data_IF_014937503998
#
_entry.id   IF_014937503998
#
_cell.length_a   1.000
_cell.length_b   1.000
_cell.length_c   1.000
_cell.angle_alpha   90.00
_cell.angle_beta   90.00
_cell.angle_gamma   90.00
#
_symmetry.space_group_name_H-M   'P 1'
#
loop_
_entity.id
_entity.type
_entity.pdbx_description
1 polymer ?
#
# COMPACT_ATOMS: atom_id res chain seq x y z
N UNK A 1 13.94 -11.92 -3.80
CA UNK A 1 14.27 -10.98 -2.64
C UNK A 1 13.27 -9.91 -2.73
N UNK A 2 12.84 -9.52 -1.72
CA UNK A 2 11.54 -8.60 -1.83
C UNK A 2 12.07 -7.60 -0.25
N UNK A 3 11.51 -6.03 -0.75
CA UNK A 3 11.91 -5.55 0.03
C UNK A 3 10.08 -5.03 1.00
N UNK A 4 10.00 -4.97 1.82
CA UNK A 4 8.77 -4.69 2.81
C UNK A 4 7.82 -5.84 2.96
N UNK A 5 7.33 -5.86 1.30
CA UNK A 5 6.39 -6.96 1.12
C UNK A 5 6.50 -8.35 0.28
N UNK A 6 5.72 -9.17 0.83
CA UNK A 6 6.58 -10.72 -0.13
C UNK A 6 4.94 -11.40 -0.22
N UNK A 7 5.11 -12.60 -0.26
CA UNK A 7 4.35 -13.39 -0.49
C UNK A 7 3.33 -14.04 0.66
N UNK A 8 4.20 -14.04 1.79
CA UNK A 8 3.34 -14.06 2.84
C UNK A 8 2.50 -12.59 3.60
N UNK A 9 2.48 -11.86 3.05
CA UNK A 9 2.19 -10.28 3.53
C UNK A 9 0.76 -10.67 3.05
N UNK A 10 -0.25 -10.09 4.15
CA UNK A 10 -1.42 -10.35 4.62
C UNK A 10 -2.19 -9.03 4.25
N UNK A 11 -3.04 -9.04 3.78
CA UNK A 11 -3.28 -7.13 3.22
C UNK A 11 -4.57 -6.60 3.71
N UNK A 12 -5.13 -6.10 4.21
CA UNK A 12 -6.32 -5.05 4.55
C UNK A 12 -5.95 -4.07 3.61
N UNK A 13 -7.61 -4.03 3.31
CA UNK A 13 -7.65 -2.93 2.39
C UNK A 13 -8.70 -1.36 2.99
N UNK A 14 -8.24 -0.73 3.27
CA UNK A 14 -8.77 0.30 4.17
C UNK A 14 -10.13 2.03 2.88
N UNK A 15 -11.24 1.18 3.00
CA UNK A 15 -11.78 1.81 2.16
C UNK A 15 -12.33 0.87 1.21
N UNK A 16 -12.27 -0.75 1.14
CA UNK A 16 -12.53 -1.27 0.08
C UNK A 16 -13.61 -1.45 -0.31
N UNK A 17 -14.95 -0.97 0.57
CA UNK A 17 -16.15 -0.41 -0.40
C UNK A 17 -16.98 0.51 -1.28
N UNK A 18 -15.59 1.49 -1.47
CA UNK A 18 -15.64 2.68 -2.21
C UNK A 18 -15.31 2.17 -3.46
N UNK A 19 -15.80 3.04 -4.28
CA UNK A 19 -15.40 2.86 -6.32
C UNK A 19 -13.71 2.50 -6.13
N UNK A 20 -13.27 3.05 -5.80
CA UNK A 20 -11.24 3.07 -6.02
C UNK A 20 -10.90 2.28 -4.84
N UNK A 21 -11.58 1.79 -3.75
CA UNK A 21 -11.20 0.87 -3.29
C UNK A 21 -11.63 -0.94 -3.53
N UNK A 22 -12.73 -0.53 -3.93
CA UNK A 22 -13.29 -2.21 -4.92
C UNK A 22 -12.25 -2.53 -6.14
N UNK A 23 -12.43 -1.39 -6.97
CA UNK A 23 -11.48 -1.57 -8.37
C UNK A 23 -10.21 -2.17 -8.03
N UNK A 24 -9.29 -1.76 -7.22
CA UNK A 24 -8.27 -1.74 -6.64
C UNK A 24 -7.44 -2.92 -5.74
N UNK A 25 -8.54 -3.03 -5.11
CA UNK A 25 -8.94 -4.63 -4.65
C UNK A 25 -8.87 -6.12 -5.79
N UNK A 26 -9.95 -5.60 -6.62
CA UNK A 26 -9.74 -6.55 -7.67
C UNK A 26 -8.45 -7.07 -8.35
N UNK A 27 -8.17 -5.80 -8.73
CA UNK A 27 -6.71 -5.70 -9.86
C UNK A 27 -5.55 -6.01 -8.78
N UNK A 28 -4.95 -5.79 -7.42
CA UNK A 28 -4.56 -6.32 -6.66
C UNK A 28 -4.67 -8.30 -6.35
N UNK A 29 -6.02 -8.15 -6.50
CA UNK A 29 -6.33 -9.58 -6.28
C UNK A 29 -5.53 -10.30 -7.28
N UNK A 30 -5.66 -10.12 -8.44
CA UNK A 30 -5.83 -10.26 -10.03
C UNK A 30 -3.79 -10.18 -10.06
N UNK A 31 -3.03 -9.52 -9.31
CA UNK A 31 -1.88 -9.77 -9.38
C UNK A 31 -1.09 -10.66 -8.01
N UNK A 32 -2.16 -11.37 -7.65
CA UNK A 32 -1.70 -12.46 -6.12
C UNK A 32 -1.41 -11.96 -5.28
N UNK A 33 -1.87 -10.45 -5.03
CA UNK A 33 -1.98 -10.31 -3.66
C UNK A 33 -2.88 -10.50 -3.00
N UNK A 34 -2.61 -11.39 -1.12
CA UNK A 34 -2.89 -11.90 -0.20
C UNK A 34 -4.06 -11.02 0.61
N UNK A 35 -5.50 -10.24 0.10
CA UNK A 35 -6.13 -9.77 0.93
C UNK A 35 -6.85 -10.40 1.33
N UNK A 36 -6.84 -10.05 2.77
CA UNK A 36 -7.70 -10.80 3.72
C UNK A 36 -8.76 -10.39 4.79
N UNK A 37 -8.41 -9.06 4.45
CA UNK A 37 -9.68 -8.36 5.04
C UNK A 37 -9.41 -6.60 4.59
N UNK A 38 -11.20 -6.16 4.35
CA UNK A 38 -11.38 -5.34 3.98
C UNK A 38 -12.26 -4.23 5.27
N UNK A 39 -12.10 -2.88 5.41
CA UNK A 39 -12.29 -2.04 6.36
C UNK A 39 -12.75 -0.81 6.18
N UNK A 40 -14.19 -1.00 6.37
CA UNK A 40 -14.74 0.44 6.15
C UNK A 40 -16.03 0.50 7.47
N UNK A 41 -15.67 1.45 8.39
CA UNK A 41 -16.69 1.52 9.49
C UNK A 41 -17.97 2.20 9.29
N UNK A 42 -19.05 1.55 9.41
CA UNK A 42 -20.42 1.19 9.69
C UNK A 42 -21.09 0.01 9.05
N UNK A 43 -19.91 -0.95 8.26
CA UNK A 43 -19.99 -2.23 7.62
C UNK A 43 -19.55 -2.95 7.96
N UNK A 44 -19.15 -3.23 9.07
CA UNK A 44 -18.22 -4.37 10.04
C UNK A 44 -19.47 -5.63 10.30
N UNK A 45 -18.77 -6.96 9.88
CA UNK A 45 -19.91 -8.05 9.73
C UNK A 45 -20.21 -8.20 8.39
N UNK A 46 -20.11 -7.34 7.49
CA UNK A 46 -20.46 -7.30 6.18
C UNK A 46 -19.15 -8.61 5.64
N UNK A 47 -19.64 -9.38 3.90
CA UNK A 47 -18.40 -9.62 3.73
C UNK A 47 -18.51 -9.13 1.66
N UNK A 48 -17.36 -9.02 1.05
CA UNK A 48 -17.49 -8.41 -0.29
C UNK A 48 -16.92 -9.36 -1.00
N UNK A 49 -18.38 -9.68 -2.39
CA UNK A 49 -17.22 -10.44 -3.26
C UNK A 49 -16.33 -9.60 -4.00
N UNK A 50 -15.01 -10.40 -4.08
CA UNK A 50 -14.04 -9.03 -5.09
C UNK A 50 -13.35 -10.25 -6.13
N UNK A 51 -14.40 -10.40 -7.20
CA UNK A 51 -13.75 -11.31 -8.42
C UNK A 51 -13.66 -12.52 -8.06
N UNK A 52 -14.85 -13.25 -7.62
CA UNK A 52 -14.70 -14.58 -6.72
C UNK A 52 -14.59 -15.13 -5.63
N UNK A 53 -13.44 -14.04 -4.94
CA UNK A 53 -13.22 -14.09 -3.23
C UNK A 53 -14.27 -13.23 -2.24
N UNK A 54 -15.03 -14.22 -1.78
CA UNK A 54 -15.38 -12.97 -0.52
C UNK A 54 -14.34 -13.11 0.21
N UNK A 55 -14.54 -11.79 0.86
CA UNK A 55 -13.44 -10.93 1.43
C UNK A 55 -14.34 -9.97 2.95
N UNK A 56 -14.26 -10.69 4.28
CA UNK A 56 -14.57 -10.33 5.33
C UNK A 56 -14.90 -8.16 5.59
N UNK A 57 -15.57 -7.53 5.82
CA UNK A 57 -15.25 -6.48 6.33
C UNK A 57 -15.27 -6.00 7.22
N UNK A 58 -14.51 -5.61 8.21
CA UNK A 58 -14.41 -5.13 9.52
C UNK A 58 -14.66 -3.22 9.62
N UNK A 59 -15.30 -3.05 10.96
CA UNK A 59 -14.86 -1.73 11.30
C UNK A 59 -14.20 -0.68 11.83
N UNK A 60 -13.26 -1.77 12.18
CA UNK A 60 -11.26 -0.95 12.66
C UNK A 60 -10.29 -1.74 12.01
N UNK A 61 -9.42 -1.82 11.87
CA UNK A 61 -7.80 -2.25 11.34
C UNK A 61 -7.68 -3.24 12.53
N UNK A 62 -7.85 -2.79 13.60
CA UNK A 62 -7.45 -3.80 15.00
C UNK A 62 -8.73 -5.15 15.19
N UNK A 63 -10.11 -5.14 14.89
CA UNK A 63 -10.92 -5.85 14.54
C UNK A 63 -10.37 -7.07 13.57
N UNK A 64 -10.13 -6.20 12.26
CA UNK A 64 -9.54 -6.83 11.00
C UNK A 64 -7.75 -7.61 11.31
N UNK A 65 -7.16 -6.73 12.08
CA UNK A 65 -5.96 -7.35 12.21
C UNK A 65 -6.26 -9.16 13.23
N UNK A 66 -7.23 -8.84 14.62
CA UNK A 66 -7.38 -9.67 15.04
C UNK A 66 -7.70 -11.32 14.67
N UNK A 67 -8.97 -10.61 14.09
CA UNK A 67 -9.40 -11.80 13.14
C UNK A 67 -8.29 -12.88 12.21
N UNK A 68 -7.76 -11.76 11.53
CA UNK A 68 -6.62 -12.21 9.98
C UNK A 68 -5.27 -12.79 9.99
N UNK A 69 -4.86 -12.08 11.21
CA UNK A 69 -3.29 -11.98 11.49
C UNK A 69 -3.07 -11.08 10.32
N UNK A 70 -3.15 -9.92 9.81
CA UNK A 70 -3.31 -8.94 8.69
C UNK A 70 -1.93 -8.26 9.09
N UNK A 71 -0.41 -8.06 8.56
CA UNK A 71 0.15 -7.66 8.55
C UNK A 71 0.96 -6.00 7.52
N UNK A 72 -0.08 -5.70 6.34
CA UNK A 72 -0.24 -4.95 5.93
C UNK A 72 -1.25 -4.11 5.57
N UNK A 73 -1.27 -2.78 5.53
CA UNK A 73 -2.95 -2.09 4.91
C UNK A 73 -2.34 -1.06 3.53
N UNK A 74 -3.47 -1.19 3.11
CA UNK A 74 -3.59 -0.26 2.07
C UNK A 74 -4.27 0.86 2.01
N UNK A 75 -4.75 1.97 2.07
CA UNK A 75 -5.43 3.43 2.40
C UNK A 75 -6.04 3.87 0.74
N UNK A 76 -7.39 3.55 0.24
CA UNK A 76 -7.88 4.31 -0.53
C UNK A 76 -9.22 4.79 -0.23
N UNK A 77 -9.07 5.16 1.22
CA UNK A 77 -9.81 5.97 1.51
C UNK A 77 -9.83 7.74 1.00
N UNK A 78 -11.33 8.87 0.94
CA UNK A 78 -11.01 10.06 0.08
C UNK A 78 -9.88 10.92 1.42
N UNK A 79 -10.07 11.85 0.99
CA UNK A 79 -8.85 12.88 1.47
C UNK A 79 -9.32 13.03 2.90
N UNK A 80 -10.49 13.99 2.69
CA UNK A 80 -11.24 14.62 4.36
C UNK A 80 -11.24 12.90 5.33
N UNK A 81 -11.08 12.05 5.33
CA UNK A 81 -11.24 10.44 6.10
C UNK A 81 -9.64 10.55 6.30
N UNK A 82 -8.72 10.64 4.94
CA UNK A 82 -7.64 9.42 5.09
C UNK A 82 -6.91 9.27 6.74
N UNK A 83 -7.10 10.92 6.95
CA UNK A 83 -5.83 10.88 8.43
C UNK A 83 -6.51 10.00 9.36
N UNK A 84 -8.22 10.03 9.83
CA UNK A 84 -8.48 8.41 10.36
C UNK A 84 -8.38 7.44 10.43
N UNK A 85 -8.39 7.28 9.09
CA UNK A 85 -8.09 5.86 8.88
C UNK A 85 -6.66 5.47 8.94
N UNK A 86 -5.61 6.35 8.62
CA UNK A 86 -4.08 6.34 8.82
C UNK A 86 -4.01 6.00 10.45
N UNK A 87 -4.60 7.02 11.40
CA UNK A 87 -4.43 7.08 12.89
C UNK A 87 -5.38 5.63 13.16
N UNK A 88 -6.09 4.93 12.51
CA UNK A 88 -6.54 3.59 13.20
C UNK A 88 -5.79 2.25 12.81
N UNK A 89 -4.92 2.48 11.74
CA UNK A 89 -3.69 1.95 11.65
C UNK A 89 -2.36 1.78 12.17
N UNK A 90 -2.26 3.15 12.42
CA UNK A 90 -1.59 3.18 13.07
C UNK A 90 -1.59 2.84 15.11
N UNK A 91 -2.86 2.87 15.71
CA UNK A 91 -3.17 2.45 16.50
C UNK A 91 -3.12 0.91 16.43
N UNK A 92 -3.53 0.04 15.83
CA UNK A 92 -3.66 -1.11 15.39
C UNK A 92 -2.24 -2.07 15.38
N UNK A 93 -1.01 -0.83 15.83
CA UNK A 93 -0.02 -1.27 15.31
C UNK A 93 0.42 -1.95 13.96
N UNK A 94 -0.24 -1.81 13.05
CA UNK A 94 0.28 -2.30 11.79
C UNK A 94 1.58 -1.92 11.33
N UNK A 95 2.89 -3.02 10.71
CA UNK A 95 3.75 -2.75 10.72
C UNK A 95 3.75 -1.82 9.13
N UNK A 96 3.22 -2.17 8.16
CA UNK A 96 2.75 -1.21 6.94
C UNK A 96 1.30 -0.51 6.90
N UNK A 97 1.59 0.65 6.32
CA UNK A 97 0.52 1.32 5.91
C UNK A 97 0.47 2.50 4.59
N UNK A 98 0.03 1.68 3.44
CA UNK A 98 0.37 2.51 2.13
C UNK A 98 -0.64 3.35 2.03
N UNK A 99 -0.35 4.60 1.77
CA UNK A 99 -1.52 5.68 1.74
C UNK A 99 -1.86 5.99 -0.07
N UNK A 100 -2.77 5.84 -0.60
CA UNK A 100 -2.58 5.56 -1.99
C UNK A 100 -3.24 7.34 -2.65
N UNK A 101 -4.09 7.57 -1.40
CA UNK A 101 -4.89 9.16 -1.94
C UNK A 101 -4.31 10.10 -2.09
N UNK A 102 -4.48 11.10 -2.50
CA UNK A 102 -4.38 12.49 -3.03
C UNK A 102 -4.57 12.93 -2.20
N UNK A 103 -4.23 14.24 -2.33
CA UNK A 103 -4.88 15.44 -1.69
C UNK A 103 -5.51 15.70 -0.66
N UNK A 104 -4.99 15.32 0.56
CA UNK A 104 -4.72 14.87 1.74
C UNK A 104 -4.36 16.46 2.31
N UNK A 105 -4.49 17.76 2.90
CA UNK A 105 -4.10 18.04 3.57
C UNK A 105 -3.07 18.55 4.13
N UNK A 106 -1.31 19.12 4.05
CA UNK A 106 -0.35 19.06 4.26
C UNK A 106 -0.15 18.56 5.93
N UNK A 107 -0.82 19.63 6.53
CA UNK A 107 -0.73 19.68 7.98
C UNK A 107 -1.69 18.08 8.83
N UNK A 108 -2.57 17.30 8.14
CA UNK A 108 -2.55 16.35 8.58
C UNK A 108 -2.29 15.36 8.12
N UNK A 109 -1.00 14.93 7.31
CA UNK A 109 0.07 14.27 6.61
C UNK A 109 1.08 14.52 7.75
N UNK A 110 1.27 15.71 8.40
CA UNK A 110 2.63 16.17 9.07
C UNK A 110 2.11 15.71 10.56
N UNK A 111 0.46 15.65 10.93
CA UNK A 111 0.03 15.28 11.98
C UNK A 111 -0.05 13.46 12.36
N UNK A 112 -0.29 12.68 11.34
CA UNK A 112 -0.35 11.51 11.12
C UNK A 112 1.20 10.83 11.49
N UNK A 113 1.65 11.58 10.53
CA UNK A 113 3.24 10.97 10.50
C UNK A 113 4.44 10.93 11.68
N UNK A 114 3.81 12.30 12.67
CA UNK A 114 4.34 12.42 14.12
C UNK A 114 4.07 11.95 14.89
N UNK A 115 2.94 11.38 14.57
CA UNK A 115 1.78 10.01 15.49
C UNK A 115 2.49 8.52 15.23
N UNK A 116 2.67 8.01 13.86
CA UNK A 116 3.71 6.72 13.48
C UNK A 116 5.21 7.05 14.31
N UNK A 117 5.57 7.99 13.87
CA UNK A 117 6.88 8.29 14.87
C UNK A 117 7.32 7.96 16.25
N UNK A 118 6.00 8.73 17.07
CA UNK A 118 5.56 8.18 18.50
C UNK A 118 5.56 7.09 18.63
N UNK A 119 4.91 6.44 18.11
CA UNK A 119 4.59 5.06 18.47
C UNK A 119 5.36 3.86 17.51
N UNK A 120 6.60 4.20 16.89
CA UNK A 120 8.01 3.60 16.40
C UNK A 120 7.23 2.29 15.68
N UNK A 121 6.63 2.02 15.12
CA UNK A 121 5.95 0.60 14.76
C UNK A 121 5.23 0.79 13.55
N UNK A 122 4.63 1.31 13.03
CA UNK A 122 3.98 1.58 11.77
C UNK A 122 4.85 2.14 10.86
N UNK A 123 5.24 1.85 9.72
CA UNK A 123 5.72 2.20 8.95
C UNK A 123 4.90 2.75 7.51
N UNK A 124 4.82 4.14 7.15
CA UNK A 124 3.91 4.48 6.29
C UNK A 124 4.83 4.72 5.09
N UNK A 125 4.22 4.74 3.61
CA UNK A 125 4.54 4.89 2.41
C UNK A 125 3.30 5.65 1.94
N UNK A 126 3.79 6.68 1.40
CA UNK A 126 2.56 7.83 0.67
C UNK A 126 2.90 9.01 1.48
N UNK A 127 1.43 9.78 1.89
CA UNK A 127 0.77 9.77 0.87
C UNK A 127 0.67 10.07 -0.85
N UNK A 128 -0.13 10.27 -1.50
CA UNK A 128 -0.47 10.63 -2.96
C UNK A 128 0.65 9.91 -3.56
N UNK A 129 0.81 8.40 -3.71
CA UNK A 129 1.44 7.62 -4.57
C UNK A 129 0.92 6.01 -4.67
N UNK A 130 1.56 5.67 -5.76
CA UNK A 130 1.23 4.67 -6.69
C UNK A 130 1.10 3.28 -6.02
N UNK A 131 2.10 3.22 -4.33
CA UNK A 131 2.23 1.92 -3.35
C UNK A 131 3.29 1.27 -4.23
N UNK A 132 3.40 0.03 -3.64
CA UNK A 132 4.69 -0.77 -3.95
C UNK A 132 4.37 -2.27 -4.26
N UNK A 133 5.00 -2.64 -4.95
CA UNK A 133 5.49 -3.98 -5.70
C UNK A 133 6.04 -4.95 -5.51
N UNK A 134 6.17 -5.84 -5.41
CA UNK A 134 7.23 -7.22 -5.31
C UNK A 134 6.21 -7.83 -6.59
N UNK A 135 6.97 -7.66 -7.53
CA UNK A 135 6.40 -8.69 -9.05
C UNK A 135 5.76 -10.04 -8.92
N UNK A 136 4.89 -10.62 -8.76
CA UNK A 136 4.40 -12.13 -9.42
C UNK A 136 4.06 -12.09 -8.01
N UNK A 137 4.35 -11.57 -6.61
CA UNK A 137 4.10 -12.11 -5.53
C UNK A 137 3.24 -10.99 -4.93
N UNK A 138 3.50 -9.40 -4.36
CA UNK A 138 2.38 -8.93 -3.64
C UNK A 138 2.29 -7.07 -4.23
N UNK A 139 1.06 -6.72 -4.57
CA UNK A 139 0.95 -5.28 -5.16
C UNK A 139 0.01 -4.80 -3.92
N UNK A 140 0.62 -3.68 -3.08
CA UNK A 140 -0.12 -2.84 -2.74
C UNK A 140 -0.10 -1.69 -3.22
N UNK A 141 -1.11 -1.39 -3.80
CA UNK A 141 -1.42 -0.12 -4.60
C UNK A 141 -2.05 0.07 -6.16
N UNK A 142 -1.82 1.11 -6.80
CA UNK A 142 -2.28 0.92 -8.22
C UNK A 142 -1.38 0.59 -9.35
N UNK A 143 -0.35 0.30 -8.95
CA UNK A 143 1.26 -0.56 -10.05
C UNK A 143 0.40 -1.33 -11.09
N UNK A 144 0.38 -1.25 -12.20
CA UNK A 144 -0.24 -1.75 -13.02
C UNK A 144 1.03 -3.11 -13.28
N UNK A 145 0.39 -4.40 -13.10
CA UNK A 145 1.13 -5.70 -12.34
C UNK A 145 1.20 -6.17 -13.80
N UNK A 146 1.47 -6.20 -14.74
CA UNK A 146 1.21 -6.96 -16.40
C UNK A 146 2.41 -5.77 -17.06
N UNK A 147 2.62 -4.73 -16.28
CA UNK A 147 4.20 -4.46 -16.82
C UNK A 147 5.42 -4.69 -15.96
N UNK A 148 5.18 -5.53 -14.87
CA UNK A 148 6.08 -5.57 -13.81
C UNK A 148 6.85 -7.01 -14.13
N UNK A 149 8.21 -7.19 -14.50
CA UNK A 149 8.80 -8.53 -13.92
C UNK A 149 9.58 -8.35 -13.01
N UNK A 150 10.14 -9.32 -12.53
CA UNK A 150 10.85 -9.84 -11.35
C UNK A 150 12.36 -9.66 -11.73
N UNK A 151 13.04 -8.92 -10.87
CA UNK A 151 14.71 -8.85 -10.69
C UNK A 151 15.62 -8.67 -9.76
N UNK A 152 16.34 -8.39 -10.09
CA UNK A 152 17.46 -8.04 -8.89
C UNK A 152 17.63 -6.32 -7.98
N UNK A 153 16.64 -5.45 -9.44
CA UNK A 153 17.12 -4.10 -9.50
C UNK A 153 15.72 -3.61 -8.53
N UNK A 154 16.03 -2.65 -7.40
CA UNK A 154 15.16 -2.50 -6.94
C UNK A 154 14.92 -0.47 -7.60
N UNK A 155 13.40 -0.24 -7.43
CA UNK A 155 13.25 0.67 -8.14
C UNK A 155 12.76 1.71 -6.77
N UNK A 156 12.57 3.41 -7.02
CA UNK A 156 12.78 4.17 -6.24
C UNK A 156 12.02 5.41 -6.56
N UNK A 157 10.85 5.93 -6.76
CA UNK A 157 10.66 7.31 -7.26
C UNK A 157 9.19 7.70 -6.59
N UNK A 158 9.48 9.19 -6.69
CA UNK A 158 8.00 10.31 -6.24
C UNK A 158 7.27 10.52 -7.32
N UNK A 159 7.32 9.69 -8.25
CA UNK A 159 6.45 10.02 -9.26
C UNK A 159 5.62 8.91 -9.89
N UNK A 160 4.41 8.56 -10.19
CA UNK A 160 3.83 7.29 -10.77
C UNK A 160 4.13 7.11 -12.13
N UNK A 161 3.95 8.44 -12.84
CA UNK A 161 4.43 8.00 -14.86
C UNK A 161 5.18 7.79 -14.58
N UNK A 162 6.25 8.65 -14.38
CA UNK A 162 7.65 8.24 -14.79
C UNK A 162 8.70 6.75 -13.97
N UNK A 163 7.96 6.64 -13.29
CA UNK A 163 8.40 4.83 -12.96
C UNK A 163 8.35 4.15 -13.55
N UNK A 164 6.46 4.42 -14.40
CA UNK A 164 5.53 3.30 -15.22
C UNK A 164 6.87 3.30 -16.47
N UNK A 165 7.57 4.09 -16.99
CA UNK A 165 8.64 4.96 -18.06
C UNK A 165 9.67 3.76 -17.43
N UNK A 166 10.31 4.66 -16.85
CA UNK A 166 11.80 3.33 -16.01
C UNK A 166 11.45 2.18 -16.18
N UNK A 167 10.40 1.71 -15.30
CA UNK A 167 10.20 0.18 -15.49
C UNK A 167 9.67 -0.32 -17.48
N UNK A 168 9.41 0.26 -17.66
CA UNK A 168 9.07 -0.10 -19.43
C UNK A 168 10.91 0.09 -20.11
N UNK A 169 11.13 1.27 -19.68
CA UNK A 169 12.59 1.00 -20.48
C UNK A 169 13.61 0.19 -20.33
N UNK A 170 13.64 0.09 -18.44
CA UNK A 170 14.50 -1.29 -18.04
C UNK A 170 14.55 -2.62 -18.07
N UNK A 171 12.89 -3.08 -18.99
CA UNK A 171 12.62 -4.46 -18.86
C UNK A 171 12.94 -4.74 -20.63
N UNK A 172 13.33 -3.73 -21.61
CA UNK A 172 13.78 -3.23 -23.04
C UNK A 172 14.79 -3.47 -22.90
N UNK A 173 15.89 -3.21 -22.02
CA UNK A 173 16.71 -3.62 -21.74
C UNK A 173 17.72 -4.91 -21.52
N UNK A 174 16.33 -5.45 -21.05
CA UNK A 174 17.02 -6.59 -20.25
C UNK A 174 16.78 -7.20 -19.04
N UNK A 175 16.55 -5.91 -18.27
CA UNK A 175 16.53 -5.42 -16.78
C UNK A 175 15.33 -6.29 -15.95
N UNK A 176 15.23 -7.10 -15.20
CA UNK A 176 13.97 -6.98 -14.56
C UNK A 176 14.11 -6.48 -12.90
N UNK A 177 12.87 -6.00 -12.35
CA UNK A 177 13.14 -5.25 -11.02
C UNK A 177 12.11 -6.06 -9.94
N UNK A 178 11.97 -5.05 -8.95
CA UNK A 178 11.24 -4.98 -7.73
C UNK A 178 10.87 -3.68 -7.69
N UNK A 179 10.05 -2.96 -8.05
CA UNK A 179 9.85 -1.18 -8.20
C UNK A 179 8.72 -1.16 -6.92
N UNK A 180 9.17 0.01 -6.45
CA UNK A 180 9.00 0.99 -5.10
C UNK A 180 8.56 2.06 -5.63
N UNK A 181 7.45 2.86 -5.31
CA UNK A 181 7.10 4.46 -5.44
C UNK A 181 7.05 4.90 -4.36
N UNK A 182 8.06 5.55 -4.03
CA UNK A 182 7.93 6.47 -2.69
C UNK A 182 7.93 8.03 -2.71
N UNK A 183 6.71 8.32 -1.76
CA UNK A 183 6.37 9.73 -2.21
C UNK A 183 5.71 10.17 -3.12
N UNK A 184 4.20 10.77 -2.83
CA UNK A 184 3.37 11.64 -4.12
C UNK A 184 4.13 12.99 -3.73
N UNK A 185 3.72 13.97 -4.65
CA UNK A 185 4.08 15.89 -4.98
C UNK A 185 3.58 16.43 -3.73
N UNK A 186 3.30 15.95 -2.69
CA UNK A 186 3.17 16.93 -1.41
C UNK A 186 4.09 17.28 -0.95
N UNK A 187 4.67 18.15 -0.83
CA UNK A 187 5.99 18.90 -0.18
C UNK A 187 5.88 18.76 0.97
N UNK A 188 7.55 17.95 1.54
CA UNK A 188 8.26 18.19 2.89
C UNK A 188 7.76 16.52 3.79
N UNK A 189 9.10 16.25 3.73
CA UNK A 189 9.26 14.98 5.27
C UNK A 189 10.41 14.27 4.62
N UNK A 190 11.55 15.02 4.52
CA UNK A 190 13.11 13.83 4.59
C UNK A 190 13.20 12.89 5.66
N UNK A 191 12.80 11.98 5.72
CA UNK A 191 13.32 11.12 6.82
C UNK A 191 14.18 9.93 5.57
N UNK A 192 15.17 9.67 5.67
CA UNK A 192 15.94 9.12 5.09
C UNK A 192 16.17 7.69 6.16
N UNK A 193 15.89 6.49 5.50
CA UNK A 193 16.78 5.42 6.12
C UNK A 193 15.95 4.11 5.22
N UNK A 194 16.46 4.21 4.04
CA UNK A 194 17.10 3.25 3.91
C UNK A 194 18.03 3.21 2.14
N UNK A 195 18.71 3.18 1.52
CA UNK A 195 19.61 3.03 0.79
C UNK A 195 19.95 1.05 0.47
N UNK A 196 19.84 0.48 -0.14
CA UNK A 196 20.78 -0.39 -1.35
C UNK A 196 19.99 -1.49 -2.10
N UNK A 197 20.66 -1.43 -3.46
CA UNK A 197 20.47 -1.86 -4.38
C UNK A 197 21.60 -3.00 -4.01
N UNK A 198 21.92 -4.39 -4.11
CA UNK A 198 22.83 -5.38 -4.93
C UNK A 198 24.22 -6.14 -3.96
N UNK A 199 25.14 -6.60 -4.57
CA UNK A 199 24.78 -7.76 -5.19
C UNK A 199 24.76 -9.44 -4.23
N UNK A 200 24.89 -10.10 -4.77
CA UNK A 200 25.53 -11.20 -6.15
C UNK A 200 24.58 -11.79 -6.64
#
# INVERSE_FOLDING_TARGET
>A
MTIFVNENTKVIVQGMTGSEGTKHTKRMLKAGTKIVAGVTPGKGGQSVDMDGQIIPVFNSVKEAISATGANASVVFVPPKFAKAAVIDAIDAMIPLAVVITEGIPVHDVAAFYAYSVEKGVTQILGPNCPGIISPGKTNLGIIPSDITGSGPIGLVSKSGTLTYQMMFELRDFGFYYCSWNWWGSNYWYNTYRLFACIPR
#
